data_IF_264846697554
#
_entry.id   IF_264846697554
#
_cell.length_a   1.000
_cell.length_b   1.000
_cell.length_c   1.000
_cell.angle_alpha   90.00
_cell.angle_beta   90.00
_cell.angle_gamma   90.00
#
_symmetry.space_group_name_H-M   'P 1'
#
loop_
_entity.id
_entity.type
_entity.pdbx_description
1 polymer ?
#
# COMPACT_ATOMS: atom_id res chain seq x y z
N UNK A 1 21.76 -64.29 -37.74
CA UNK A 1 21.24 -64.63 -36.45
C UNK A 1 21.65 -63.62 -35.88
N UNK A 2 20.51 -62.77 -35.71
CA UNK A 2 20.24 -61.41 -34.66
C UNK A 2 20.69 -61.60 -32.98
N UNK A 3 21.11 -60.91 -32.49
CA UNK A 3 20.62 -60.46 -31.11
C UNK A 3 21.90 -59.30 -30.30
N UNK A 4 21.20 -57.99 -30.24
CA UNK A 4 22.52 -56.89 -29.68
C UNK A 4 21.11 -56.72 -28.72
N UNK A 5 21.26 -56.78 -27.37
CA UNK A 5 20.61 -56.30 -26.21
C UNK A 5 20.11 -54.68 -26.17
N UNK A 6 19.23 -54.25 -26.74
CA UNK A 6 19.20 -53.14 -26.17
C UNK A 6 18.44 -53.27 -24.51
N UNK A 7 19.63 -52.90 -23.87
CA UNK A 7 19.14 -52.42 -22.27
C UNK A 7 18.01 -51.27 -22.59
N UNK A 8 16.76 -51.88 -21.94
CA UNK A 8 16.02 -50.74 -22.15
C UNK A 8 15.84 -50.11 -20.65
N UNK A 9 16.07 -48.75 -20.43
CA UNK A 9 15.59 -48.37 -19.02
C UNK A 9 14.76 -48.11 -19.24
N UNK A 10 13.98 -48.85 -18.01
CA UNK A 10 12.41 -49.33 -17.58
C UNK A 10 11.89 -47.81 -16.85
N UNK A 11 12.53 -46.66 -16.42
CA UNK A 11 12.58 -46.47 -15.01
C UNK A 11 12.75 -45.33 -15.66
N UNK A 12 12.75 -44.32 -17.00
CA UNK A 12 12.52 -42.94 -18.02
C UNK A 12 11.36 -42.17 -18.91
N UNK A 13 10.54 -42.49 -18.21
CA UNK A 13 9.38 -41.71 -19.10
C UNK A 13 9.61 -41.01 -20.34
N UNK A 14 9.12 -41.48 -20.97
CA UNK A 14 9.53 -40.15 -22.66
C UNK A 14 8.62 -39.43 -22.37
N UNK A 15 8.95 -37.93 -22.17
CA UNK A 15 8.53 -36.67 -22.11
C UNK A 15 8.10 -36.76 -23.43
N UNK A 16 6.54 -36.22 -23.12
CA UNK A 16 6.00 -35.95 -24.82
C UNK A 16 6.64 -34.30 -25.03
N UNK A 17 7.04 -34.10 -26.38
CA UNK A 17 7.52 -32.77 -26.95
C UNK A 17 6.26 -31.29 -26.76
N UNK A 18 7.07 -30.73 -25.86
CA UNK A 18 5.65 -29.61 -25.72
C UNK A 18 6.28 -28.50 -26.67
N UNK A 19 5.29 -27.79 -27.53
CA UNK A 19 5.82 -27.06 -28.22
C UNK A 19 5.73 -25.61 -27.31
N UNK A 20 6.82 -25.00 -27.64
CA UNK A 20 7.23 -23.68 -27.38
C UNK A 20 8.15 -23.84 -26.52
N UNK A 21 8.98 -25.11 -26.35
CA UNK A 21 10.42 -25.08 -24.84
C UNK A 21 11.73 -25.20 -25.85
N UNK A 22 12.60 -24.42 -25.46
CA UNK A 22 14.09 -24.34 -26.43
C UNK A 22 14.78 -25.86 -25.74
N UNK A 23 15.02 -26.62 -26.53
CA UNK A 23 15.66 -27.63 -26.44
C UNK A 23 17.25 -27.60 -26.56
N UNK A 24 17.73 -28.00 -25.60
CA UNK A 24 19.69 -27.94 -25.28
C UNK A 24 20.50 -27.95 -26.83
N UNK A 25 21.34 -27.49 -27.16
CA UNK A 25 22.23 -27.21 -28.52
C UNK A 25 22.31 -28.23 -28.88
N UNK A 26 22.53 -29.56 -28.83
CA UNK A 26 23.22 -31.10 -29.28
C UNK A 26 22.15 -31.72 -30.04
N UNK A 27 21.31 -31.60 -30.01
CA UNK A 27 20.03 -31.75 -31.72
C UNK A 27 19.60 -30.86 -32.72
N UNK A 28 20.07 -30.10 -33.41
CA UNK A 28 19.95 -29.47 -35.04
C UNK A 28 20.59 -29.91 -35.95
N UNK A 29 19.57 -30.80 -36.94
CA UNK A 29 19.75 -31.19 -38.04
C UNK A 29 20.00 -30.09 -39.00
N UNK A 30 20.78 -30.39 -39.94
CA UNK A 30 21.20 -28.89 -40.81
C UNK A 30 19.69 -28.88 -41.70
N UNK A 31 19.55 -27.72 -41.99
CA UNK A 31 19.00 -26.57 -42.79
C UNK A 31 17.56 -25.89 -41.74
N UNK A 32 17.79 -24.60 -41.50
CA UNK A 32 17.21 -23.36 -41.80
C UNK A 32 17.87 -22.37 -41.93
N UNK A 33 17.40 -21.34 -43.30
CA UNK A 33 18.07 -19.85 -43.43
C UNK A 33 18.17 -19.26 -42.28
N UNK A 34 19.32 -18.84 -42.79
CA UNK A 34 19.48 -17.79 -41.32
C UNK A 34 19.25 -16.39 -42.02
N UNK A 35 17.87 -15.89 -41.16
CA UNK A 35 16.98 -14.69 -40.98
C UNK A 35 17.91 -13.65 -40.88
N UNK A 36 18.66 -12.83 -41.33
CA UNK A 36 19.50 -11.49 -41.57
C UNK A 36 18.50 -10.50 -40.41
N UNK A 37 18.95 -10.02 -39.28
CA UNK A 37 18.58 -9.39 -38.08
C UNK A 37 19.51 -8.05 -38.38
N UNK A 38 18.91 -7.32 -39.19
CA UNK A 38 19.61 -5.93 -39.21
C UNK A 38 19.03 -5.22 -37.82
N UNK A 39 20.64 -4.61 -37.26
CA UNK A 39 20.93 -3.84 -36.28
C UNK A 39 20.61 -2.73 -36.55
N UNK A 40 19.23 -1.97 -36.03
CA UNK A 40 19.21 -0.87 -35.47
C UNK A 40 20.00 -0.04 -35.01
N UNK A 41 21.26 -0.04 -35.30
CA UNK A 41 22.27 1.09 -34.57
C UNK A 41 21.51 2.56 -34.25
N UNK A 42 20.53 2.42 -33.13
CA UNK A 42 20.37 3.83 -32.48
C UNK A 42 21.94 4.51 -32.14
N UNK A 43 22.45 5.23 -33.08
CA UNK A 43 24.01 5.65 -32.72
C UNK A 43 22.50 7.22 -32.04
N UNK A 44 23.59 6.73 -30.66
CA UNK A 44 23.14 8.26 -29.93
C UNK A 44 23.83 9.36 -29.50
N UNK A 45 23.84 10.14 -30.22
CA UNK A 45 24.70 11.13 -30.61
C UNK A 45 24.98 12.18 -29.38
N UNK A 46 25.90 11.93 -28.72
CA UNK A 46 26.14 12.28 -27.30
C UNK A 46 26.42 13.94 -26.64
N UNK A 47 26.29 14.78 -28.64
CA UNK A 47 25.70 16.08 -28.50
C UNK A 47 24.19 16.22 -28.19
N UNK A 48 23.06 15.44 -29.27
CA UNK A 48 22.05 15.65 -28.90
C UNK A 48 21.49 15.53 -27.35
N UNK A 49 21.81 14.29 -26.30
CA UNK A 49 21.58 14.53 -24.89
C UNK A 49 22.44 15.80 -23.94
N UNK A 50 22.99 16.26 -24.47
CA UNK A 50 23.57 17.56 -23.74
C UNK A 50 22.62 18.59 -23.31
N UNK A 51 22.63 19.03 -25.26
CA UNK A 51 21.13 19.65 -25.47
C UNK A 51 20.10 19.57 -25.06
N UNK A 52 19.56 18.45 -25.12
CA UNK A 52 17.97 17.71 -24.35
C UNK A 52 18.10 18.34 -22.78
N UNK A 53 19.84 17.88 -21.89
CA UNK A 53 19.44 18.24 -20.62
C UNK A 53 19.45 19.94 -20.28
N UNK A 54 20.31 20.70 -21.42
CA UNK A 54 19.85 21.78 -20.76
C UNK A 54 18.74 22.87 -21.38
N UNK A 55 17.66 22.06 -22.17
CA UNK A 55 16.71 22.48 -22.43
C UNK A 55 15.38 22.54 -21.35
N UNK A 56 15.77 21.16 -20.73
CA UNK A 56 14.71 20.02 -19.79
C UNK A 56 15.30 21.48 -18.09
N UNK A 57 16.39 21.55 -18.19
CA UNK A 57 17.41 22.80 -16.62
C UNK A 57 16.48 24.10 -16.96
N UNK A 58 16.44 24.62 -18.21
CA UNK A 58 15.93 25.50 -18.42
C UNK A 58 14.52 26.11 -17.73
N UNK A 59 13.97 25.10 -18.80
CA UNK A 59 12.25 24.51 -18.57
C UNK A 59 11.73 24.62 -17.04
N UNK A 60 12.59 23.71 -15.82
CA UNK A 60 12.48 23.87 -14.59
C UNK A 60 12.78 24.84 -14.46
N UNK A 61 13.87 25.27 -14.60
CA UNK A 61 13.98 26.87 -14.05
C UNK A 61 12.99 28.00 -14.33
N UNK A 62 12.33 28.17 -15.13
CA UNK A 62 11.42 28.79 -15.85
C UNK A 62 9.79 28.09 -14.92
N UNK A 63 9.77 27.14 -14.47
CA UNK A 63 8.12 26.68 -13.90
C UNK A 63 8.58 27.24 -12.41
N UNK A 64 10.27 27.11 -11.83
CA UNK A 64 10.37 27.51 -10.54
C UNK A 64 10.00 28.82 -10.08
N UNK A 65 10.41 30.03 -11.34
CA UNK A 65 10.24 31.50 -11.09
C UNK A 65 8.45 31.74 -11.08
N UNK A 66 8.09 30.58 -11.83
CA UNK A 66 6.84 30.68 -12.30
C UNK A 66 6.13 31.03 -10.73
N UNK A 67 6.28 29.50 -10.29
CA UNK A 67 5.62 29.17 -9.26
C UNK A 67 5.82 29.88 -7.85
N UNK A 68 7.20 30.46 -7.74
CA UNK A 68 7.41 31.92 -7.11
C UNK A 68 6.70 33.12 -7.03
N UNK A 69 6.43 33.56 -8.63
CA UNK A 69 5.78 34.66 -8.27
C UNK A 69 4.26 34.23 -8.50
N UNK A 70 3.77 32.96 -8.71
CA UNK A 70 2.50 32.85 -8.27
C UNK A 70 2.09 32.92 -6.77
N UNK A 71 2.49 32.44 -6.09
CA UNK A 71 2.43 32.47 -4.81
C UNK A 71 2.45 34.16 -4.23
N UNK A 72 1.32 34.38 -4.71
CA UNK A 72 0.82 35.40 -4.10
C UNK A 72 0.21 35.53 -2.78
N UNK A 73 0.42 35.36 -1.51
CA UNK A 73 -0.13 35.88 -0.28
C UNK A 73 -2.29 36.08 -0.41
N UNK A 74 -2.81 35.29 -0.13
CA UNK A 74 -4.11 35.57 0.01
C UNK A 74 -4.19 36.57 1.35
N UNK A 75 -4.38 37.82 1.24
CA UNK A 75 -4.35 38.82 2.34
C UNK A 75 -5.61 38.44 3.18
N UNK A 76 -5.92 38.36 4.42
CA UNK A 76 -7.24 38.40 5.25
C UNK A 76 -7.94 39.72 5.13
N UNK A 77 -9.26 39.37 4.53
CA UNK A 77 -10.41 40.40 4.25
C UNK A 77 -11.35 40.43 5.53
N UNK A 78 -10.75 41.94 6.46
CA UNK A 78 -12.06 42.11 6.79
C UNK A 78 -13.08 41.68 8.40
N UNK A 79 -12.91 41.83 9.02
CA UNK A 79 -14.04 41.98 10.14
C UNK A 79 -15.70 42.67 9.55
N UNK A 80 -16.08 41.93 10.50
CA UNK A 80 -17.48 42.04 11.06
C UNK A 80 -19.00 43.04 9.85
N UNK A 81 -20.16 42.03 9.73
CA UNK A 81 -21.70 42.93 9.86
C UNK A 81 -22.12 41.80 10.45
N UNK A 82 -22.71 42.09 11.11
CA UNK A 82 -24.21 41.34 11.99
C UNK A 82 -25.32 41.04 11.32
N UNK A 83 -25.54 40.03 11.36
CA UNK A 83 -26.82 40.04 10.55
C UNK A 83 -27.77 38.39 11.13
N UNK A 84 -29.04 38.97 11.78
CA UNK A 84 -29.80 37.50 12.65
C UNK A 84 -30.46 37.12 11.15
N UNK A 85 -30.67 35.63 12.17
CA UNK A 85 -31.50 34.55 11.57
C UNK A 85 -31.80 34.07 10.33
N UNK A 86 -31.21 32.82 9.59
CA UNK A 86 -31.75 31.67 9.38
C UNK A 86 -31.19 30.79 9.46
N UNK A 87 -32.26 29.65 9.89
CA UNK A 87 -31.75 28.70 9.93
C UNK A 87 -31.41 27.30 9.47
N UNK A 88 -30.31 26.68 9.32
CA UNK A 88 -29.93 25.35 8.59
C UNK A 88 -28.28 24.83 9.60
N UNK A 89 -28.54 24.16 10.30
CA UNK A 89 -27.64 23.10 11.05
C UNK A 89 -26.33 23.12 10.23
N UNK A 90 -26.02 24.53 10.77
CA UNK A 90 -24.31 24.13 11.18
C UNK A 90 -23.84 22.95 12.56
N UNK A 91 -22.32 22.73 12.42
CA UNK A 91 -21.85 22.14 13.26
C UNK A 91 -22.13 20.39 13.41
N UNK A 92 -21.79 19.12 13.33
CA UNK A 92 -21.32 18.35 13.67
C UNK A 92 -19.25 18.59 13.67
N UNK A 93 -19.03 19.66 13.94
CA UNK A 93 -17.85 19.62 14.56
C UNK A 93 -17.98 19.33 16.12
N UNK A 94 -18.67 18.77 16.22
CA UNK A 94 -18.05 17.52 17.52
C UNK A 94 -17.06 16.53 17.75
N UNK A 95 -16.03 17.02 18.79
CA UNK A 95 -15.22 16.08 19.48
C UNK A 95 -16.00 14.63 19.68
N UNK A 96 -15.45 13.83 19.41
CA UNK A 96 -16.30 12.52 19.68
C UNK A 96 -16.41 11.96 20.86
N UNK A 97 -17.73 12.08 21.70
CA UNK A 97 -17.62 11.62 22.65
C UNK A 97 -17.09 10.02 23.31
N UNK A 98 -16.42 9.74 24.48
CA UNK A 98 -16.39 8.16 24.03
C UNK A 98 -17.63 7.27 24.11
N UNK A 99 -18.36 6.92 23.27
CA UNK A 99 -19.73 6.69 22.46
C UNK A 99 -19.68 5.91 21.65
N UNK A 100 -19.83 6.75 20.57
CA UNK A 100 -20.06 6.96 19.19
C UNK A 100 -19.26 6.69 17.98
N UNK A 101 -18.62 5.84 18.40
CA UNK A 101 -17.33 5.34 16.99
C UNK A 101 -18.15 4.98 15.83
N UNK A 102 -18.34 5.50 14.77
CA UNK A 102 -19.12 5.20 13.15
C UNK A 102 -18.86 3.65 13.15
N UNK A 103 -19.72 3.08 12.34
CA UNK A 103 -20.35 1.54 12.66
C UNK A 103 -20.27 1.38 10.79
N UNK A 104 -19.42 0.02 10.49
CA UNK A 104 -19.36 -0.13 9.46
C UNK A 104 -20.12 -1.27 9.20
N UNK A 105 -20.70 -1.86 7.49
CA UNK A 105 -20.39 -1.06 6.79
C UNK A 105 -21.16 0.16 6.35
N UNK A 106 -19.82 1.41 5.87
CA UNK A 106 -20.60 2.83 5.75
C UNK A 106 -19.16 3.78 5.96
N UNK A 107 -19.31 5.07 6.27
CA UNK A 107 -18.98 6.16 6.42
C UNK A 107 -18.27 5.89 7.69
N UNK A 108 -16.57 6.21 7.54
CA UNK A 108 -15.74 5.38 8.59
C UNK A 108 -15.45 7.09 9.07
N UNK A 109 -14.92 8.01 8.17
CA UNK A 109 -14.29 9.06 8.58
C UNK A 109 -14.01 9.87 7.57
N UNK A 110 -14.30 11.43 7.43
CA UNK A 110 -13.57 12.42 6.39
C UNK A 110 -11.87 12.06 5.66
N UNK A 111 -12.14 12.09 4.70
CA UNK A 111 -10.75 12.38 4.17
C UNK A 111 -10.00 13.56 4.29
N UNK A 112 -10.33 14.23 4.77
CA UNK A 112 -10.27 15.76 5.10
C UNK A 112 -9.07 15.89 6.45
N UNK A 113 -9.91 14.86 7.20
CA UNK A 113 -9.75 14.70 8.67
C UNK A 113 -8.52 14.02 9.04
N UNK A 114 -8.01 13.20 7.64
CA UNK A 114 -6.97 12.39 7.81
C UNK A 114 -5.41 13.11 6.81
N UNK A 115 -5.87 13.77 6.41
CA UNK A 115 -5.19 15.11 5.53
C UNK A 115 -3.47 14.63 5.81
N UNK A 116 -3.33 14.12 7.32
CA UNK A 116 -1.47 14.01 7.58
C UNK A 116 -1.36 12.58 7.64
N UNK A 117 -0.03 12.40 6.90
CA UNK A 117 0.23 11.08 6.62
C UNK A 117 0.66 10.60 8.67
N UNK A 118 0.40 9.32 8.47
CA UNK A 118 0.05 8.70 9.76
C UNK A 118 -1.25 9.30 10.66
N UNK A 119 -1.83 9.97 10.15
CA UNK A 119 -3.32 9.97 10.77
C UNK A 119 -4.04 8.58 11.26
N UNK A 120 -4.79 8.48 12.29
CA UNK A 120 -5.20 7.35 12.49
C UNK A 120 -7.20 7.84 12.59
N UNK A 121 -8.22 7.52 12.00
CA UNK A 121 -9.60 7.23 13.04
C UNK A 121 -9.76 5.90 13.48
N UNK A 122 -10.26 6.03 14.35
CA UNK A 122 -10.90 4.84 15.04
C UNK A 122 -12.40 4.56 14.68
N UNK A 123 -12.76 3.33 14.48
CA UNK A 123 -14.72 2.54 14.42
C UNK A 123 -14.95 1.68 14.68
N UNK A 124 -15.98 1.04 14.09
CA UNK A 124 -16.77 -0.26 14.57
C UNK A 124 -17.08 -1.10 13.31
N UNK A 125 -16.74 -2.46 13.49
CA UNK A 125 -17.14 -3.41 12.48
C UNK A 125 -18.17 -4.20 12.59
N UNK A 126 -19.68 -4.50 11.84
CA UNK A 126 -20.03 -5.46 12.24
C UNK A 126 -19.79 -6.76 11.53
N UNK A 127 -18.84 -7.72 12.69
CA UNK A 127 -18.49 -9.18 12.18
C UNK A 127 -19.52 -9.94 11.46
N UNK A 128 -19.37 -10.51 10.37
CA UNK A 128 -20.43 -11.80 10.19
C UNK A 128 -20.46 -12.62 11.39
N UNK A 129 -20.54 -12.95 12.33
CA UNK A 129 -21.15 -13.65 13.76
C UNK A 129 -21.89 -12.67 14.24
N UNK A 130 -22.06 -11.35 13.95
CA UNK A 130 -23.28 -10.33 14.77
C UNK A 130 -22.39 -9.41 15.42
N UNK A 131 -21.17 -9.30 16.23
CA UNK A 131 -20.19 -9.20 17.06
C UNK A 131 -19.90 -8.17 16.44
N UNK A 132 -19.70 -7.11 17.21
CA UNK A 132 -18.62 -5.48 17.03
C UNK A 132 -17.33 -5.60 17.22
N UNK A 133 -16.57 -5.60 16.78
CA UNK A 133 -15.35 -5.45 16.54
C UNK A 133 -14.83 -4.07 16.82
N UNK A 134 -13.60 -3.61 16.69
CA UNK A 134 -13.14 -2.03 17.03
C UNK A 134 -11.92 -2.65 15.94
N UNK A 135 -11.92 -1.74 15.41
CA UNK A 135 -11.42 -1.51 13.78
C UNK A 135 -10.17 0.32 13.64
N UNK A 136 -9.59 0.26 13.27
CA UNK A 136 -8.84 1.79 12.76
C UNK A 136 -8.50 1.60 11.14
N UNK A 137 -8.48 3.46 10.77
CA UNK A 137 -8.08 3.40 9.39
C UNK A 137 -6.85 4.27 9.76
N UNK A 138 -5.70 3.77 8.97
CA UNK A 138 -4.65 4.74 8.85
C UNK A 138 -4.24 5.07 7.38
N UNK A 139 -3.91 6.63 7.42
CA UNK A 139 -3.56 7.41 6.47
C UNK A 139 -2.00 6.89 6.30
N UNK A 140 -1.05 6.39 5.02
CA UNK A 140 0.02 6.01 4.93
C UNK A 140 0.68 6.87 4.14
N UNK A 141 1.53 7.14 4.27
CA UNK A 141 2.80 7.89 3.66
C UNK A 141 2.93 7.33 2.00
N UNK A 142 2.52 8.25 1.16
CA UNK A 142 2.58 7.52 -0.22
C UNK A 142 1.41 7.02 -0.57
N UNK A 143 0.97 7.25 -1.68
CA UNK A 143 -0.59 6.51 -2.18
C UNK A 143 -1.49 7.81 -2.60
N UNK A 144 -2.51 7.21 -3.45
CA UNK A 144 -3.41 7.66 -3.73
C UNK A 144 -5.00 7.17 -4.28
N UNK A 145 -6.41 7.88 -3.28
CA UNK A 145 -7.12 7.57 -3.36
C UNK A 145 -7.49 6.17 -2.38
N UNK A 146 -8.11 4.78 -2.80
CA UNK A 146 -8.19 3.97 -1.51
C UNK A 146 -6.69 3.32 -1.18
N UNK A 147 -5.71 3.86 -2.06
CA UNK A 147 -4.26 2.70 -1.61
C UNK A 147 -3.38 3.99 -0.90
N UNK A 148 -3.96 5.21 -0.48
CA UNK A 148 -3.42 5.69 0.76
C UNK A 148 -3.89 5.49 1.83
N UNK A 149 -4.42 5.23 1.93
CA UNK A 149 -5.50 4.37 3.35
C UNK A 149 -5.00 2.44 3.57
N UNK A 150 -4.96 2.51 5.04
CA UNK A 150 -4.98 1.09 5.61
C UNK A 150 -6.18 0.57 6.64
N UNK A 151 -7.13 -0.06 6.37
CA UNK A 151 -8.12 -0.38 7.16
C UNK A 151 -7.36 -1.91 7.58
N UNK A 152 -8.19 -1.74 9.23
CA UNK A 152 -7.56 -2.87 9.65
C UNK A 152 -8.37 -3.12 11.26
N UNK A 153 -8.47 -4.61 11.21
CA UNK A 153 -9.23 -4.57 12.53
C UNK A 153 -7.98 -4.32 13.60
N UNK A 154 -8.36 -3.71 14.61
CA UNK A 154 -7.79 -3.33 16.00
C UNK A 154 -7.46 -4.27 16.82
N UNK A 155 -8.23 -5.82 16.70
CA UNK A 155 -7.61 -6.62 17.70
C UNK A 155 -6.82 -7.70 17.47
N UNK A 156 -5.77 -8.20 17.97
CA UNK A 156 -4.34 -8.98 17.50
C UNK A 156 -5.05 -10.47 17.75
N UNK A 157 -4.65 -11.13 16.75
CA UNK A 157 -5.70 -12.46 16.33
C UNK A 157 -5.71 -13.56 17.86
N UNK A 158 -4.76 -13.21 18.53
CA UNK A 158 -4.73 -14.17 19.61
C UNK A 158 -4.57 -13.33 21.06
N UNK A 159 -4.86 -11.96 20.91
CA UNK A 159 -4.39 -11.32 22.13
C UNK A 159 -5.49 -10.55 23.13
N UNK A 160 -5.39 -10.17 23.66
CA UNK A 160 -6.94 -9.45 24.55
C UNK A 160 -6.39 -8.02 24.18
N UNK A 161 -4.96 -7.36 23.71
CA UNK A 161 -5.14 -6.09 23.57
C UNK A 161 -5.59 -5.61 22.34
N UNK A 162 -6.10 -4.61 22.25
CA UNK A 162 -6.60 -3.25 20.93
C UNK A 162 -4.62 -3.29 20.57
N UNK A 163 -4.75 -3.46 19.54
CA UNK A 163 -3.65 -2.64 18.14
C UNK A 163 -3.72 -1.17 18.15
N UNK A 164 -2.14 -1.02 18.53
CA UNK A 164 -2.52 0.73 18.49
C UNK A 164 -1.19 1.06 17.20
N UNK A 165 -1.19 2.32 16.77
CA UNK A 165 -0.27 2.86 16.03
C UNK A 165 0.81 3.86 16.79
N UNK A 166 1.68 3.58 17.16
CA UNK A 166 2.45 3.76 17.78
C UNK A 166 3.52 5.23 16.82
N UNK A 167 3.86 6.32 16.91
CA UNK A 167 4.28 7.26 15.93
C UNK A 167 5.65 7.61 16.81
N UNK A 168 5.99 7.33 17.86
CA UNK A 168 7.44 7.34 18.47
C UNK A 168 8.05 6.51 18.32
N UNK A 169 9.12 6.70 17.40
CA UNK A 169 10.02 5.20 16.96
C UNK A 169 11.14 4.40 17.89
N UNK A 170 11.42 5.93 18.67
CA UNK A 170 12.11 5.32 20.24
C UNK A 170 11.42 4.94 20.52
N UNK A 171 10.11 4.95 21.37
CA UNK A 171 9.18 4.38 21.99
C UNK A 171 9.07 2.69 21.39
N UNK A 172 9.25 2.80 20.09
CA UNK A 172 9.29 1.25 19.69
C UNK A 172 10.28 0.40 20.01
N UNK A 173 11.17 1.45 20.03
CA UNK A 173 12.90 0.71 20.10
C UNK A 173 13.00 0.48 21.36
N UNK A 174 12.74 1.20 22.90
CA UNK A 174 12.85 0.84 24.48
C UNK A 174 11.65 -0.21 24.51
N UNK A 175 10.05 -0.20 24.04
CA UNK A 175 9.31 -0.98 24.82
C UNK A 175 9.15 -2.47 23.98
N UNK A 176 9.56 -2.64 22.58
CA UNK A 176 9.87 -3.81 21.96
C UNK A 176 11.22 -4.12 21.16
N UNK A 177 12.23 -3.50 21.74
CA UNK A 177 13.43 -4.14 21.25
C UNK A 177 13.70 -3.37 19.64
N UNK A 178 12.52 -2.87 18.70
CA UNK A 178 12.94 -3.33 17.53
C UNK A 178 13.47 -1.60 16.86
N UNK A 179 14.28 -1.14 15.91
CA UNK A 179 14.63 0.18 15.56
C UNK A 179 13.61 0.25 14.17
N UNK A 180 12.48 0.59 14.90
CA UNK A 180 11.59 1.12 13.67
C UNK A 180 12.01 2.77 13.01
N UNK A 181 11.95 2.67 11.61
CA UNK A 181 12.13 3.74 10.71
C UNK A 181 11.08 4.92 10.29
N UNK A 182 9.71 4.72 10.97
CA UNK A 182 8.61 5.27 10.43
C UNK A 182 7.62 4.39 11.75
N UNK A 183 6.31 5.22 11.91
CA UNK A 183 5.53 4.73 12.66
C UNK A 183 4.71 3.19 12.50
N UNK A 184 4.66 2.49 13.28
CA UNK A 184 4.09 1.02 13.50
C UNK A 184 2.84 1.24 13.81
N UNK A 185 2.20 -0.56 13.41
CA UNK A 185 1.12 -0.82 14.41
C UNK A 185 1.93 -1.63 15.28
N UNK A 186 1.85 -1.77 16.86
CA UNK A 186 2.12 -2.71 17.47
C UNK A 186 0.91 -3.37 18.91
N UNK A 187 1.20 -4.48 19.09
CA UNK A 187 0.55 -5.31 20.46
C UNK A 187 0.80 -5.30 21.32
N UNK A 188 0.49 -4.67 22.56
CA UNK A 188 1.43 -4.60 23.76
C UNK A 188 1.14 -5.71 24.88
N UNK A 189 0.36 -6.64 24.58
CA UNK A 189 0.17 -7.64 25.09
C UNK A 189 1.03 -8.61 24.57
N UNK A 190 1.42 -9.21 23.53
CA UNK A 190 2.24 -10.08 22.48
C UNK A 190 3.26 -9.61 22.09
N UNK A 191 3.68 -8.06 22.58
CA UNK A 191 5.04 -7.62 22.06
C UNK A 191 4.85 -8.24 20.71
N UNK A 192 4.39 -7.51 20.17
CA UNK A 192 4.47 -7.97 17.94
C UNK A 192 4.18 -6.46 17.75
N UNK A 193 5.03 -6.04 16.86
CA UNK A 193 5.79 -5.19 15.86
C UNK A 193 5.14 -5.05 14.34
N UNK A 194 3.93 -4.88 13.52
CA UNK A 194 3.66 -5.06 12.36
C UNK A 194 4.09 -3.22 12.20
N UNK A 195 4.51 -4.00 10.53
CA UNK A 195 5.12 -2.74 10.01
C UNK A 195 3.80 -2.34 8.52
N UNK A 196 3.27 -1.60 8.67
CA UNK A 196 2.58 -0.69 8.39
C UNK A 196 2.63 -0.62 6.61
N UNK A 197 3.46 -0.24 5.67
CA UNK A 197 4.53 -0.20 4.83
C UNK A 197 4.86 -1.34 3.84
N UNK A 198 4.98 -2.88 4.56
CA UNK A 198 5.35 -3.87 4.25
C UNK A 198 4.52 -4.81 4.29
N UNK A 199 4.15 -5.93 3.12
CA UNK A 199 3.35 -6.77 2.77
C UNK A 199 3.88 -8.48 3.79
N UNK A 200 3.34 -8.93 4.49
CA UNK A 200 3.31 -10.33 4.97
C UNK A 200 2.41 -11.41 4.19
N UNK A 201 2.33 -12.79 4.15
CA UNK A 201 1.48 -13.45 3.99
C UNK A 201 0.21 -13.70 4.95
N UNK A 202 -0.85 -13.90 4.56
CA UNK A 202 -1.96 -15.05 5.55
C UNK A 202 -2.72 -15.18 4.54
N UNK A 203 -2.84 -16.56 5.08
CA UNK A 203 -3.78 -17.92 3.85
C UNK A 203 -3.52 -17.89 2.29
N UNK A 204 -2.12 -17.71 1.91
CA UNK A 204 -1.46 -17.99 0.63
C UNK A 204 -1.57 -16.62 0.33
N UNK A 205 -2.34 -15.41 0.41
CA UNK A 205 -2.08 -13.97 0.12
C UNK A 205 -1.29 -13.54 0.57
N UNK A 206 -1.21 -11.79 -0.13
CA UNK A 206 -0.38 -11.34 0.54
C UNK A 206 -1.35 -10.20 1.09
N UNK A 207 -1.34 -9.63 2.29
CA UNK A 207 -1.71 -8.60 3.02
C UNK A 207 -0.72 -8.02 3.79
N UNK A 208 -1.42 -6.30 4.42
CA UNK A 208 -0.75 -5.61 4.44
C UNK A 208 -0.14 -5.71 6.32
N UNK A 209 0.93 -5.14 6.53
CA UNK A 209 1.06 -5.33 8.45
C UNK A 209 1.61 -5.99 8.25
N UNK A 210 3.07 -6.40 7.61
CA UNK A 210 3.93 -7.87 7.85
C UNK A 210 4.47 -7.85 9.26
N UNK A 211 4.76 -8.98 10.15
CA UNK A 211 5.19 -9.09 11.51
C UNK A 211 6.49 -8.68 11.28
N UNK A 212 7.13 -7.62 11.97
CA UNK A 212 9.11 -7.63 11.93
C UNK A 212 9.57 -8.09 13.04
N UNK A 213 8.59 -7.90 14.49
CA UNK A 213 9.02 -8.72 15.50
C UNK A 213 7.91 -9.11 16.24
N UNK A 214 8.10 -10.15 17.43
CA UNK A 214 7.57 -10.53 17.94
C UNK A 214 6.53 -12.09 17.97
N UNK A 215 6.35 -12.96 18.45
CA UNK A 215 5.36 -13.85 18.11
C UNK A 215 4.44 -14.13 16.92
N UNK A 216 3.81 -13.59 16.39
CA UNK A 216 3.30 -12.71 15.36
C UNK A 216 3.18 -13.95 13.95
N UNK A 217 2.88 -14.69 13.52
CA UNK A 217 2.94 -15.20 12.18
C UNK A 217 2.38 -14.42 11.42
N UNK A 218 1.27 -14.05 10.98
CA UNK A 218 0.25 -13.21 10.17
C UNK A 218 0.20 -11.33 10.36
N UNK A 219 -0.15 -11.40 9.36
CA UNK A 219 -0.74 -9.62 9.73
C UNK A 219 -1.65 -9.76 10.07
N UNK A 220 -2.18 -8.58 10.61
CA UNK A 220 -3.67 -7.76 11.08
C UNK A 220 -4.65 -8.26 9.97
N UNK A 221 -5.31 -8.21 10.48
CA UNK A 221 -6.87 -8.86 9.48
C UNK A 221 -7.03 -7.25 8.53
N UNK A 222 -7.35 -7.38 7.91
CA UNK A 222 -7.32 -6.39 6.69
C UNK A 222 -8.79 -5.95 6.74
N UNK A 223 -9.66 -4.53 6.35
CA UNK A 223 -10.87 -3.89 6.46
C UNK A 223 -10.28 -2.91 4.93
N UNK A 224 -11.09 -3.90 4.17
CA UNK A 224 -11.25 -2.59 3.02
C UNK A 224 -11.88 -1.42 3.26
N UNK A 225 -11.00 -0.43 2.84
CA UNK A 225 -11.45 1.12 2.84
C UNK A 225 -12.01 1.53 1.58
N UNK A 226 -12.59 2.15 1.08
CA UNK A 226 -12.92 2.89 -0.61
C UNK A 226 -13.06 4.71 -0.11
N UNK A 227 -12.68 5.14 -0.77
CA UNK A 227 -12.73 6.85 -0.92
C UNK A 227 -14.22 7.05 -1.88
N UNK A 228 -15.12 7.43 -1.07
CA UNK A 228 -16.08 7.77 -1.77
C UNK A 228 -16.63 9.38 -1.35
N UNK A 229 -16.54 10.20 -2.57
CA UNK A 229 -17.23 11.61 -2.46
C UNK A 229 -16.39 12.59 -1.37
N UNK A 230 -14.95 12.33 -0.95
CA UNK A 230 -14.20 12.34 -0.20
C UNK A 230 -14.43 11.70 1.19
N UNK A 231 -15.40 11.18 1.55
CA UNK A 231 -15.32 10.43 2.69
C UNK A 231 -14.89 9.01 2.54
N UNK A 232 -14.42 8.26 3.38
CA UNK A 232 -13.71 6.89 4.01
C UNK A 232 -14.72 6.08 4.18
N UNK A 233 -14.96 4.80 3.28
CA UNK A 233 -16.05 4.32 3.62
C UNK A 233 -15.59 2.48 3.70
N UNK A 234 -15.90 2.06 4.97
CA UNK A 234 -15.34 1.08 5.42
C UNK A 234 -16.16 -0.09 4.75
N UNK A 235 -16.15 -1.44 3.97
CA UNK A 235 -17.11 -2.09 3.78
C UNK A 235 -16.93 -3.56 4.22
N UNK A 236 -16.16 -4.72 4.17
CA UNK A 236 -15.97 -5.57 4.90
C UNK A 236 -14.19 -6.07 5.40
N UNK A 237 -14.07 -7.16 6.36
CA UNK A 237 -13.00 -7.40 6.55
C UNK A 237 -12.52 -8.36 5.77
N UNK A 238 -11.35 -9.02 5.34
CA UNK A 238 -10.98 -10.01 4.74
C UNK A 238 -10.28 -11.00 5.86
#
# INVERSE_FOLDING_TARGET
MTDSSTKMNRFKPAMPIIPGVPLPADEIPAGFEKVNSSHIALWTDRNLQIRAAAALLVLLCLVLVAFRVLKKEPLPAALILDSPAAVGTAALAGSALPGDLPLAPGPVALSQDMGKPWSLAKFQISLPTGERAPAMVIRLPGGSGSSAYWGLLSVAQYGQCELALVTDVAKIESDYGFRARHPMVVDSCAQIVYDPLSYGRAHGRLARGQVVKGPGMRPPLAVEILVQKGSLVATRSE
#
